data_IF_093401252148
#
_entry.id   IF_093401252148
#
_cell.length_a   1.000
_cell.length_b   1.000
_cell.length_c   1.000
_cell.angle_alpha   90.00
_cell.angle_beta   90.00
_cell.angle_gamma   90.00
#
_symmetry.space_group_name_H-M   'P 1'
#
loop_
_entity.id
_entity.type
_entity.pdbx_description
1 polymer ?
#
# COMPACT_ATOMS: atom_id res chain seq x y z
N UNK A 1 17.03 44.45 -8.56
CA UNK A 1 16.48 43.67 -8.27
C UNK A 1 16.54 42.44 -9.25
N UNK A 2 16.58 42.44 -10.21
CA UNK A 2 16.88 41.28 -11.57
C UNK A 2 18.38 40.56 -11.17
N UNK A 3 19.51 40.94 -10.64
CA UNK A 3 20.59 40.48 -10.37
C UNK A 3 20.68 40.11 -8.92
N UNK A 4 20.18 40.24 -7.84
CA UNK A 4 19.37 39.84 -6.86
C UNK A 4 19.16 38.73 -6.94
N UNK A 5 18.03 38.74 -7.47
CA UNK A 5 17.21 37.44 -7.58
C UNK A 5 17.98 36.21 -8.47
N UNK A 6 18.92 36.62 -9.63
CA UNK A 6 19.71 35.79 -10.69
C UNK A 6 20.67 35.14 -9.48
N UNK A 7 21.24 35.82 -8.33
CA UNK A 7 22.38 35.23 -7.56
C UNK A 7 21.85 34.62 -6.61
N UNK A 8 20.51 34.73 -5.92
CA UNK A 8 19.86 33.51 -4.75
C UNK A 8 19.27 32.40 -5.70
N UNK A 9 19.05 32.81 -7.11
CA UNK A 9 18.79 31.35 -7.65
C UNK A 9 19.95 30.54 -8.13
N UNK A 10 21.26 31.25 -8.23
CA UNK A 10 22.30 30.89 -9.01
C UNK A 10 23.03 28.98 -8.03
N UNK A 11 22.43 28.72 -6.85
CA UNK A 11 22.98 27.80 -6.49
C UNK A 11 21.81 26.20 -6.85
N UNK A 12 20.48 26.92 -7.43
CA UNK A 12 19.60 26.22 -7.63
C UNK A 12 19.88 25.86 -9.42
N UNK A 13 20.06 26.89 -9.81
CA UNK A 13 20.84 26.58 -11.25
C UNK A 13 21.97 25.58 -11.56
N UNK A 14 23.04 25.48 -10.43
CA UNK A 14 23.74 25.13 -10.38
C UNK A 14 23.93 23.34 -9.70
N UNK A 15 22.62 22.72 -10.03
CA UNK A 15 22.03 21.28 -9.58
C UNK A 15 23.08 20.66 -10.80
N UNK A 16 23.38 19.62 -9.95
CA UNK A 16 23.83 18.55 -11.27
C UNK A 16 23.09 18.88 -12.61
N UNK A 17 23.82 18.95 -13.78
CA UNK A 17 22.89 19.05 -15.33
C UNK A 17 22.17 17.89 -15.62
N UNK A 18 22.41 16.38 -14.84
CA UNK A 18 21.59 15.32 -15.29
C UNK A 18 20.11 15.13 -14.11
N UNK A 19 20.27 16.58 -13.54
CA UNK A 19 18.64 16.27 -12.87
C UNK A 19 17.71 16.83 -13.67
N UNK A 20 18.21 17.30 -14.74
CA UNK A 20 16.80 18.09 -15.71
C UNK A 20 17.59 18.12 -17.21
N UNK A 21 18.36 16.77 -17.31
CA UNK A 21 18.95 16.41 -18.72
C UNK A 21 17.50 16.50 -19.53
N UNK A 22 17.90 16.48 -20.81
CA UNK A 22 17.18 16.80 -22.20
C UNK A 22 15.87 15.14 -21.94
N UNK A 23 16.68 13.93 -21.77
CA UNK A 23 16.08 12.89 -21.38
C UNK A 23 15.13 12.34 -20.07
N UNK A 24 15.71 13.09 -19.09
CA UNK A 24 14.71 12.92 -18.41
C UNK A 24 13.40 13.86 -17.90
N UNK A 25 13.82 15.02 -19.41
CA UNK A 25 12.47 16.40 -19.12
C UNK A 25 11.52 15.93 -20.24
N UNK A 26 11.93 14.59 -21.14
CA UNK A 26 11.23 13.94 -22.10
C UNK A 26 10.79 13.41 -21.73
N UNK A 27 11.11 11.88 -20.76
CA UNK A 27 10.21 10.77 -19.40
C UNK A 27 9.43 11.32 -18.68
N UNK A 28 9.49 12.69 -18.38
CA UNK A 28 8.80 13.89 -17.53
C UNK A 28 7.84 14.18 -18.56
N UNK A 29 8.16 14.45 -19.75
CA UNK A 29 6.75 15.36 -20.48
C UNK A 29 5.97 14.13 -20.95
N UNK A 30 6.22 12.72 -21.07
CA UNK A 30 6.06 11.63 -21.66
C UNK A 30 4.81 11.07 -20.63
N UNK A 31 5.26 11.44 -19.14
CA UNK A 31 4.28 11.04 -17.94
C UNK A 31 3.26 11.73 -17.74
N UNK A 32 3.40 13.47 -18.11
CA UNK A 32 2.22 14.27 -18.27
C UNK A 32 1.17 14.00 -19.47
N UNK A 33 1.76 13.49 -20.19
CA UNK A 33 0.98 13.52 -21.75
C UNK A 33 0.61 12.57 -21.18
N UNK A 34 0.34 11.61 -20.54
CA UNK A 34 -0.30 10.13 -20.57
C UNK A 34 -1.60 10.69 -19.56
N UNK A 35 -0.90 11.33 -18.61
CA UNK A 35 -1.88 12.17 -17.45
C UNK A 35 -2.78 12.94 -18.02
N UNK A 36 -2.66 13.50 -19.09
CA UNK A 36 -3.82 14.41 -19.72
C UNK A 36 -4.17 13.50 -20.66
N UNK A 37 -3.74 12.95 -21.76
CA UNK A 37 -4.62 11.92 -22.19
C UNK A 37 -5.64 10.97 -21.14
N UNK A 38 -5.23 10.69 -20.68
CA UNK A 38 -6.12 9.61 -19.28
C UNK A 38 -7.30 10.67 -18.98
N UNK A 39 -6.62 11.91 -18.66
CA UNK A 39 -8.12 13.04 -18.18
C UNK A 39 -9.29 12.99 -19.66
N UNK A 40 -8.45 13.68 -20.64
CA UNK A 40 -9.24 13.66 -21.74
C UNK A 40 -10.08 12.59 -22.30
N UNK A 41 -9.66 11.36 -21.78
CA UNK A 41 -10.85 9.82 -22.04
C UNK A 41 -11.21 9.47 -21.00
N UNK A 42 -11.24 9.87 -19.93
CA UNK A 42 -12.00 9.45 -18.72
C UNK A 42 -14.01 9.66 -19.15
N UNK A 43 -14.31 10.80 -19.60
CA UNK A 43 -15.80 11.18 -19.25
C UNK A 43 -16.74 10.22 -20.70
N UNK A 44 -15.65 10.16 -21.53
CA UNK A 44 -15.90 9.09 -22.50
C UNK A 44 -15.86 7.31 -22.41
N UNK A 45 -14.74 7.10 -21.35
CA UNK A 45 -14.44 6.00 -20.73
C UNK A 45 -15.71 5.47 -19.94
N UNK A 46 -16.14 6.49 -18.69
CA UNK A 46 -17.23 6.10 -18.21
C UNK A 46 -18.79 6.49 -18.69
N UNK A 47 -18.91 7.34 -19.73
CA UNK A 47 -20.32 6.79 -20.59
C UNK A 47 -20.33 5.64 -21.53
N UNK A 48 -19.44 4.85 -21.85
CA UNK A 48 -19.00 3.46 -21.89
C UNK A 48 -19.87 2.22 -21.21
N UNK A 49 -19.31 2.78 -20.14
CA UNK A 49 -19.49 1.37 -18.87
C UNK A 49 -21.04 1.81 -18.36
N UNK A 50 -21.61 3.38 -18.20
CA UNK A 50 -22.74 3.78 -17.74
C UNK A 50 -23.82 3.03 -19.00
N UNK A 51 -23.84 3.12 -20.23
CA UNK A 51 -24.31 2.32 -21.24
C UNK A 51 -24.72 0.57 -20.78
N UNK A 52 -23.82 -0.04 -20.86
CA UNK A 52 -23.33 -1.13 -20.19
C UNK A 52 -24.17 -1.70 -19.17
N UNK A 53 -23.82 -0.83 -18.25
CA UNK A 53 -24.77 -1.19 -17.13
C UNK A 53 -26.50 -1.03 -16.97
N UNK A 54 -26.84 -0.63 -17.84
CA UNK A 54 -28.44 -1.05 -18.52
C UNK A 54 -28.46 -2.10 -19.34
N UNK A 55 -27.38 -2.62 -19.68
CA UNK A 55 -26.84 -3.89 -20.90
C UNK A 55 -26.82 -5.13 -19.87
N UNK A 56 -27.41 -6.13 -19.31
CA UNK A 56 -27.14 -6.87 -18.38
C UNK A 56 -26.01 -7.94 -18.89
N UNK A 57 -24.59 -7.15 -19.07
CA UNK A 57 -23.56 -7.79 -19.26
C UNK A 57 -22.95 -8.71 -18.14
N UNK A 58 -23.24 -9.71 -18.44
CA UNK A 58 -22.39 -11.19 -17.80
C UNK A 58 -20.63 -10.58 -17.37
N UNK A 59 -19.98 -11.00 -16.59
CA UNK A 59 -18.70 -11.04 -16.63
C UNK A 59 -17.96 -12.00 -16.91
N UNK A 60 -18.81 -13.07 -17.76
CA UNK A 60 -18.42 -14.05 -18.90
C UNK A 60 -18.21 -13.44 -20.60
N UNK A 61 -18.58 -11.95 -20.70
CA UNK A 61 -18.49 -11.42 -21.57
C UNK A 61 -17.10 -10.83 -22.14
N UNK A 62 -16.25 -11.19 -22.73
CA UNK A 62 -14.99 -10.32 -23.16
C UNK A 62 -14.95 -8.82 -23.77
N UNK A 63 -16.35 -8.62 -24.48
CA UNK A 63 -16.34 -7.37 -24.26
C UNK A 63 -16.73 -6.38 -23.53
N UNK A 64 -17.84 -6.80 -22.25
CA UNK A 64 -18.06 -5.86 -21.06
C UNK A 64 -16.62 -6.02 -20.57
N UNK A 65 -15.54 -7.00 -20.60
CA UNK A 65 -13.69 -7.20 -20.03
C UNK A 65 -13.33 -6.19 -20.30
N UNK A 66 -13.31 -5.90 -21.38
CA UNK A 66 -12.42 -5.07 -22.49
C UNK A 66 -13.11 -3.78 -21.94
N UNK A 67 -14.26 -3.42 -21.83
CA UNK A 67 -14.81 -2.03 -21.37
C UNK A 67 -14.70 -1.68 -20.38
N UNK A 68 -14.43 -2.21 -19.15
CA UNK A 68 -13.79 -2.31 -17.55
C UNK A 68 -12.74 -2.47 -17.40
N UNK A 69 -11.61 -3.27 -18.63
CA UNK A 69 -10.40 -2.94 -18.92
C UNK A 69 -9.74 -1.77 -18.89
N UNK A 70 -10.47 -0.95 -19.94
CA UNK A 70 -10.36 -0.13 -20.65
C UNK A 70 -10.63 1.44 -19.31
N UNK A 71 -11.59 1.48 -18.67
CA UNK A 71 -12.14 1.97 -17.82
C UNK A 71 -11.02 2.59 -16.84
N UNK A 72 -10.51 0.75 -16.02
CA UNK A 72 -9.48 1.16 -15.10
C UNK A 72 -8.37 1.59 -15.33
N UNK A 73 -7.84 1.20 -16.81
CA UNK A 73 -6.63 2.10 -17.63
C UNK A 73 -6.36 3.18 -17.59
N UNK A 74 -8.15 3.86 -18.03
CA UNK A 74 -7.94 5.09 -18.20
C UNK A 74 -7.95 6.22 -16.75
N UNK A 75 -8.34 5.56 -15.70
CA UNK A 75 -8.70 6.05 -14.04
C UNK A 75 -6.86 5.64 -13.70
N UNK A 76 -7.03 4.68 -14.09
CA UNK A 76 -4.93 4.75 -13.16
C UNK A 76 -4.23 6.04 -14.19
N UNK A 77 -4.20 6.10 -15.73
CA UNK A 77 -3.51 7.14 -15.81
C UNK A 77 -3.99 8.18 -15.94
N UNK A 78 -5.36 8.59 -15.75
CA UNK A 78 -5.55 9.89 -15.64
C UNK A 78 -5.07 10.23 -13.85
N UNK A 79 -4.13 9.49 -12.76
CA UNK A 79 -4.17 9.41 -11.75
C UNK A 79 -5.21 9.58 -10.50
N UNK A 80 -6.14 8.90 -10.96
CA UNK A 80 -7.67 8.98 -9.80
C UNK A 80 -7.71 7.83 -9.09
N UNK A 81 -6.94 6.77 -9.51
CA UNK A 81 -6.50 5.31 -8.78
C UNK A 81 -5.00 4.85 -8.33
N UNK A 82 -4.91 4.01 -7.80
CA UNK A 82 -3.78 3.73 -7.58
C UNK A 82 -3.23 2.45 -8.38
N UNK A 83 -1.93 2.27 -7.68
CA UNK A 83 -1.43 1.15 -8.86
C UNK A 83 -2.23 -0.44 -8.53
N UNK A 84 -2.85 -0.35 -7.20
CA UNK A 84 -3.58 -1.49 -6.28
C UNK A 84 -5.00 -1.37 -6.93
N UNK A 85 -5.59 -0.52 -6.79
CA UNK A 85 -7.01 -0.33 -7.77
C UNK A 85 -6.88 -0.90 -9.05
N UNK A 86 -6.14 -0.10 -9.68
CA UNK A 86 -5.95 -0.50 -11.11
C UNK A 86 -5.89 -1.99 -11.53
N UNK A 87 -4.72 -2.65 -10.24
CA UNK A 87 -4.59 -4.12 -10.59
C UNK A 87 -6.12 -4.92 -10.09
N UNK A 88 -7.02 -4.73 -9.21
CA UNK A 88 -7.58 -5.47 -8.64
C UNK A 88 -9.06 -4.68 -9.87
N UNK A 89 -9.03 -4.04 -10.10
CA UNK A 89 -10.35 -3.56 -11.00
C UNK A 89 -9.87 -4.24 -12.75
N UNK A 90 -8.99 -3.72 -13.23
CA UNK A 90 -8.42 -4.54 -14.63
C UNK A 90 -8.01 -6.28 -14.05
N UNK A 91 -7.51 -6.31 -13.48
CA UNK A 91 -6.98 -7.48 -13.23
C UNK A 91 -7.75 -8.79 -12.81
N UNK A 92 -8.72 -8.27 -11.93
CA UNK A 92 -10.18 -8.88 -11.00
C UNK A 92 -11.21 -9.33 -12.35
N UNK A 93 -11.25 -8.33 -13.34
CA UNK A 93 -12.27 -8.77 -14.05
C UNK A 93 -11.98 -9.52 -15.48
N UNK A 94 -10.51 -9.41 -15.33
CA UNK A 94 -9.89 -10.70 -16.08
C UNK A 94 -9.48 -11.83 -15.53
N UNK A 95 -9.56 -11.80 -14.68
CA UNK A 95 -9.25 -13.41 -13.23
C UNK A 95 -10.73 -14.15 -13.62
N UNK A 96 -11.49 -13.10 -13.10
CA UNK A 96 -12.82 -13.94 -13.05
C UNK A 96 -13.38 -14.59 -14.47
N UNK A 97 -13.03 -13.93 -15.70
CA UNK A 97 -13.37 -14.18 -16.75
C UNK A 97 -12.71 -15.71 -16.92
N UNK A 98 -11.05 -16.02 -16.88
CA UNK A 98 -10.54 -16.69 -16.86
C UNK A 98 -10.65 -17.96 -16.10
N UNK A 99 -11.46 -17.81 -14.63
CA UNK A 99 -12.12 -18.39 -14.06
C UNK A 99 -13.40 -19.12 -14.47
N UNK A 100 -14.37 -18.16 -15.20
CA UNK A 100 -15.06 -18.62 -15.89
C UNK A 100 -14.73 -20.01 -17.57
N UNK A 101 -13.80 -19.42 -18.32
CA UNK A 101 -13.58 -20.07 -19.02
C UNK A 101 -12.52 -21.41 -18.60
N UNK A 102 -12.27 -21.22 -17.87
CA UNK A 102 -11.52 -22.55 -16.83
C UNK A 102 -13.20 -23.72 -16.43
N UNK A 103 -13.96 -22.95 -15.85
CA UNK A 103 -15.06 -23.90 -15.34
C UNK A 103 -15.90 -24.32 -16.66
N UNK A 104 -16.17 -23.64 -17.80
CA UNK A 104 -16.71 -24.00 -18.97
C UNK A 104 -15.82 -24.79 -19.92
N UNK A 105 -14.95 -25.21 -19.48
CA UNK A 105 -14.60 -26.25 -20.31
C UNK A 105 -13.15 -25.78 -21.21
N UNK A 106 -13.00 -24.84 -21.32
CA UNK A 106 -12.08 -23.34 -22.52
C UNK A 106 -10.74 -24.56 -22.33
N UNK A 107 -10.47 -25.27 -21.71
CA UNK A 107 -8.91 -26.33 -21.29
C UNK A 107 -8.41 -27.11 -21.03
N UNK A 108 -10.19 -28.23 -21.48
CA UNK A 108 -10.40 -29.27 -20.98
C UNK A 108 -9.32 -30.20 -22.19
N UNK A 109 -9.20 -29.69 -23.37
CA UNK A 109 -8.09 -30.58 -24.47
C UNK A 109 -7.21 -30.66 -24.09
N UNK A 110 -6.83 -29.72 -23.07
CA UNK A 110 -5.16 -29.75 -22.53
C UNK A 110 -4.94 -30.32 -21.09
N UNK A 111 -6.20 -30.43 -20.43
CA UNK A 111 -5.71 -30.59 -18.65
C UNK A 111 -6.50 -31.94 -18.73
N UNK A 112 -7.64 -32.58 -19.85
CA UNK A 112 -8.10 -34.17 -19.41
C UNK A 112 -6.59 -34.84 -19.40
N UNK A 113 -5.76 -35.00 -20.60
CA UNK A 113 -5.08 -35.92 -20.20
C UNK A 113 -3.87 -35.87 -19.43
N UNK A 114 -3.73 -34.97 -18.62
CA UNK A 114 -3.47 -34.80 -17.74
C UNK A 114 -3.61 -35.23 -16.45
N UNK A 115 -5.01 -34.90 -16.23
CA UNK A 115 -6.15 -35.19 -15.08
C UNK A 115 -6.17 -36.64 -15.33
N UNK A 116 -6.58 -37.14 -16.28
CA UNK A 116 -6.51 -38.68 -16.50
C UNK A 116 -6.00 -39.89 -15.86
N UNK A 117 -4.19 -38.96 -16.05
CA UNK A 117 -3.13 -39.46 -15.86
C UNK A 117 -2.63 -39.73 -14.42
N UNK A 118 -3.09 -38.28 -13.24
CA UNK A 118 -3.37 -38.34 -12.55
C UNK A 118 -4.13 -39.18 -11.81
N UNK A 119 -5.46 -39.37 -12.02
CA UNK A 119 -6.71 -40.32 -11.76
C UNK A 119 -6.16 -42.15 -11.91
N UNK A 120 -5.24 -42.21 -12.88
CA UNK A 120 -4.87 -43.17 -13.24
C UNK A 120 -3.58 -44.14 -11.88
N UNK A 121 -2.57 -42.60 -11.59
CA UNK A 121 -2.05 -42.69 -10.73
C UNK A 121 -2.44 -42.99 -8.79
N UNK A 122 -3.95 -41.79 -8.91
CA UNK A 122 -4.51 -42.06 -7.53
C UNK A 122 -5.16 -43.72 -7.41
N UNK A 123 -5.64 -44.42 -8.49
CA UNK A 123 -6.46 -45.72 -8.93
C UNK A 123 -5.09 -46.54 -8.37
N UNK A 124 -3.92 -46.78 -8.54
CA UNK A 124 -2.98 -47.58 -8.62
C UNK A 124 -2.69 -47.38 -7.29
N UNK A 125 -2.68 -46.83 -6.35
CA UNK A 125 -2.12 -46.11 -5.15
C UNK A 125 -3.20 -46.47 -4.21
N UNK A 126 -4.66 -46.94 -4.51
CA UNK A 126 -5.86 -47.23 -3.57
C UNK A 126 -6.88 -46.36 -2.95
N UNK A 127 -6.58 -44.91 -3.60
CA UNK A 127 -7.59 -43.64 -3.60
C UNK A 127 -8.66 -44.21 -4.37
N UNK A 128 -9.92 -43.91 -3.86
CA UNK A 128 -11.02 -43.66 -4.55
C UNK A 128 -11.21 -42.35 -5.28
N UNK A 129 -12.35 -42.10 -5.83
CA UNK A 129 -12.21 -41.11 -7.21
C UNK A 129 -12.56 -39.70 -6.16
N UNK A 130 -12.58 -39.43 -4.95
CA UNK A 130 -13.35 -38.64 -4.17
C UNK A 130 -11.70 -38.44 -3.08
N UNK A 131 -11.34 -39.14 -3.26
CA UNK A 131 -9.69 -39.24 -2.23
C UNK A 131 -8.39 -38.54 -2.99
N UNK A 132 -7.83 -37.70 -2.73
CA UNK A 132 -6.59 -36.85 -2.53
C UNK A 132 -5.73 -37.11 -1.99
N UNK A 133 -4.51 -37.01 -1.86
CA UNK A 133 -3.44 -36.53 -1.68
C UNK A 133 -3.52 -34.97 -0.81
N UNK A 134 -2.80 -34.31 0.57
CA UNK A 134 -2.96 -33.35 0.16
C UNK A 134 -1.40 -33.09 -0.16
N UNK A 135 -1.36 -31.68 0.05
CA UNK A 135 -0.42 -31.12 -0.90
C UNK A 135 0.99 -31.89 -0.32
N UNK A 136 1.67 -31.89 -1.03
CA UNK A 136 3.51 -33.32 -0.94
C UNK A 136 3.38 -34.36 -0.43
N UNK A 137 2.01 -34.96 -0.47
CA UNK A 137 2.21 -36.09 0.42
C UNK A 137 2.23 -37.55 -0.81
N UNK A 138 1.96 -36.56 -1.87
CA UNK A 138 1.43 -37.73 -3.57
C UNK A 138 2.84 -38.28 -3.62
N UNK A 139 2.71 -39.28 -4.61
CA UNK A 139 3.91 -39.78 -4.94
C UNK A 139 4.75 -38.73 -6.44
N UNK A 140 5.92 -39.34 -5.88
CA UNK A 140 6.88 -37.90 -7.15
C UNK A 140 5.87 -38.21 -8.78
N UNK A 141 5.45 -39.11 -9.19
CA UNK A 141 5.20 -38.74 -10.66
C UNK A 141 3.82 -38.34 -10.28
N UNK A 142 2.89 -38.44 -9.28
CA UNK A 142 1.51 -37.57 -9.53
C UNK A 142 2.09 -35.98 -9.38
N UNK A 143 3.09 -35.72 -8.24
CA UNK A 143 3.32 -34.44 -7.91
C UNK A 143 4.31 -33.37 -9.13
N UNK A 144 4.95 -34.00 -10.05
CA UNK A 144 4.75 -33.71 -11.59
C UNK A 144 3.69 -33.16 -12.56
N UNK A 145 2.91 -34.10 -12.25
CA UNK A 145 1.52 -33.65 -13.15
C UNK A 145 0.82 -32.59 -12.62
N UNK A 146 0.51 -32.55 -11.10
CA UNK A 146 0.06 -31.11 -10.62
C UNK A 146 0.97 -30.68 -10.90
N UNK A 147 1.94 -30.45 -10.80
CA UNK A 147 2.97 -29.06 -11.33
C UNK A 147 2.66 -28.76 -13.00
N UNK A 148 1.99 -29.70 -13.96
CA UNK A 148 2.26 -29.47 -14.75
C UNK A 148 0.86 -28.96 -15.59
N UNK A 149 -0.20 -29.50 -14.07
CA UNK A 149 -1.65 -29.01 -14.47
C UNK A 149 -1.94 -27.19 -14.27
N UNK A 150 -0.76 -27.37 -12.98
CA UNK A 150 -0.64 -25.64 -12.61
C UNK A 150 0.28 -25.08 -13.51
N UNK A 151 1.10 -25.39 -13.86
CA UNK A 151 1.98 -24.91 -15.37
C UNK A 151 0.86 -24.23 -16.40
N UNK A 152 -0.20 -25.07 -16.91
CA UNK A 152 -0.88 -24.86 -18.13
C UNK A 152 -2.04 -23.98 -17.94
N UNK A 153 -2.51 -23.76 -16.27
CA UNK A 153 -3.48 -23.01 -16.34
C UNK A 153 -2.77 -21.50 -15.36
N UNK A 154 -1.97 -21.67 -14.80
CA UNK A 154 -0.73 -20.16 -14.97
C UNK A 154 -0.76 -19.62 -16.04
N UNK A 155 -0.30 -20.04 -17.22
CA UNK A 155 0.01 -20.07 -18.51
C UNK A 155 -1.37 -19.25 -19.17
N UNK A 156 -2.47 -20.05 -18.88
CA UNK A 156 -3.96 -19.85 -19.60
C UNK A 156 -3.72 -18.48 -19.20
N UNK A 157 -3.96 -18.55 -17.62
CA UNK A 157 -4.11 -16.94 -17.10
C UNK A 157 -3.26 -15.89 -17.33
N UNK A 158 -2.20 -15.68 -17.70
CA UNK A 158 -1.21 -14.89 -18.07
C UNK A 158 -1.31 -14.64 -19.26
N UNK A 159 -1.65 -15.17 -20.37
CA UNK A 159 -2.24 -15.21 -21.91
C UNK A 159 -3.62 -14.76 -21.50
N UNK A 160 -4.85 -14.56 -20.56
CA UNK A 160 -5.47 -13.99 -20.70
C UNK A 160 -5.39 -12.91 -20.49
N UNK A 161 -4.61 -12.64 -19.40
CA UNK A 161 -3.87 -11.06 -19.16
C UNK A 161 -3.44 -10.38 -20.23
N UNK A 162 -2.62 -10.92 -21.03
CA UNK A 162 -2.32 -10.20 -22.56
C UNK A 162 -3.04 -9.92 -23.15
N UNK A 163 -4.12 -11.16 -23.62
CA UNK A 163 -4.67 -10.51 -24.09
C UNK A 163 -6.09 -9.71 -24.23
N UNK A 164 -6.02 -8.90 -23.02
CA UNK A 164 -7.10 -7.55 -22.84
C UNK A 164 -5.72 -6.20 -22.37
N UNK A 165 -4.74 -6.92 -22.60
CA UNK A 165 -3.90 -5.52 -22.91
C UNK A 165 -2.91 -5.30 -21.57
N UNK A 166 -2.86 -6.21 -20.90
CA UNK A 166 -2.21 -5.95 -19.24
C UNK A 166 -1.18 -6.97 -19.14
N UNK A 167 -0.34 -6.41 -20.08
CA UNK A 167 1.02 -6.85 -19.97
C UNK A 167 1.72 -6.68 -18.92
N UNK A 168 1.53 -5.40 -18.02
CA UNK A 168 2.35 -5.33 -16.57
C UNK A 168 1.56 -5.94 -15.46
N UNK A 169 0.39 -6.18 -15.42
CA UNK A 169 -0.12 -7.19 -14.57
C UNK A 169 0.66 -8.97 -14.77
N UNK A 170 0.57 -9.20 -16.21
CA UNK A 170 0.99 -10.91 -16.59
C UNK A 170 2.35 -10.73 -16.09
N UNK A 171 3.14 -9.92 -16.21
CA UNK A 171 4.45 -9.42 -16.02
C UNK A 171 4.45 -9.75 -14.24
N UNK A 172 4.13 -9.14 -13.66
CA UNK A 172 4.34 -8.77 -12.22
C UNK A 172 3.35 -10.48 -11.61
N UNK A 173 2.53 -10.94 -12.25
CA UNK A 173 2.08 -12.34 -11.67
C UNK A 173 3.29 -13.37 -12.17
N UNK A 174 4.13 -13.22 -13.30
CA UNK A 174 5.44 -14.01 -13.57
C UNK A 174 6.06 -14.24 -13.09
N UNK A 175 6.57 -12.79 -12.39
CA UNK A 175 7.75 -12.45 -11.52
C UNK A 175 8.10 -12.50 -10.23
N UNK A 176 6.83 -11.96 -9.92
CA UNK A 176 6.24 -12.42 -8.20
C UNK A 176 4.82 -12.26 -8.08
N UNK A 177 4.16 -13.72 -7.57
CA UNK A 177 3.12 -13.85 -7.58
C UNK A 177 2.46 -13.14 -6.56
N UNK A 178 2.96 -13.51 -5.44
CA UNK A 178 2.62 -12.89 -3.88
C UNK A 178 2.79 -11.70 -4.17
N UNK A 179 3.18 -10.64 -4.53
CA UNK A 179 3.14 -9.36 -4.82
C UNK A 179 1.98 -8.67 -5.66
N UNK A 180 1.83 -9.84 -6.68
CA UNK A 180 0.29 -9.71 -7.49
C UNK A 180 -0.90 -10.00 -6.67
N UNK A 181 -0.64 -11.05 -6.10
CA UNK A 181 -1.86 -11.00 -5.10
C UNK A 181 -2.15 -10.44 -4.01
N UNK A 182 -1.10 -10.00 -3.83
CA UNK A 182 -1.04 -8.54 -2.39
C UNK A 182 -1.84 -7.68 -3.40
N UNK A 183 -1.41 -7.07 -4.62
CA UNK A 183 -2.04 -5.66 -5.41
C UNK A 183 -3.46 -5.89 -4.98
N UNK A 184 -3.97 -7.14 -5.87
CA UNK A 184 -5.30 -7.71 -6.35
C UNK A 184 -6.18 -7.15 -4.85
N UNK A 185 -5.72 -8.17 -3.66
CA UNK A 185 -6.60 -7.65 -2.37
C UNK A 185 -6.47 -6.59 -1.97
N UNK A 186 -5.39 -5.79 -2.03
CA UNK A 186 -5.46 -4.40 -1.47
C UNK A 186 -5.93 -3.36 -2.11
N UNK A 187 -6.28 -3.60 -3.94
CA UNK A 187 -7.27 -3.23 -4.46
C UNK A 187 -8.97 -3.30 -3.71
N UNK A 188 -8.65 -4.15 -3.95
CA UNK A 188 -9.88 -4.84 -3.51
C UNK A 188 -10.59 -4.27 -2.68
N UNK A 189 -10.03 -4.26 -1.39
CA UNK A 189 -10.04 -3.97 0.12
C UNK A 189 -9.79 -2.29 0.11
N UNK A 190 -9.44 -1.50 -0.83
CA UNK A 190 -9.41 -0.15 -0.79
C UNK A 190 -10.75 0.24 -1.19
N UNK A 191 -11.59 -0.79 -2.20
CA UNK A 191 -13.22 0.03 -2.81
C UNK A 191 -14.01 -0.92 -1.75
N UNK A 192 -14.09 -2.29 -1.37
CA UNK A 192 -15.31 -2.77 -0.93
C UNK A 192 -14.83 -2.73 0.74
N UNK A 193 -13.90 -1.97 1.64
CA UNK A 193 -13.97 -1.92 2.84
C UNK A 193 -13.54 -0.82 3.14
N UNK A 194 -13.69 0.10 2.38
CA UNK A 194 -13.17 1.25 3.22
C UNK A 194 -13.82 2.26 3.88
N UNK A 195 -14.64 1.21 5.01
CA UNK A 195 -15.00 1.65 6.69
C UNK A 195 -14.24 1.21 7.36
N UNK A 196 -13.57 0.21 6.70
CA UNK A 196 -12.60 -0.43 8.06
C UNK A 196 -11.20 0.48 8.13
N UNK A 197 -11.50 1.59 8.80
CA UNK A 197 -10.77 2.33 9.04
C UNK A 197 -9.25 1.94 9.73
N UNK A 198 -9.73 1.66 10.75
CA UNK A 198 -8.50 0.58 11.64
C UNK A 198 -8.08 -0.05 11.55
N UNK A 199 -8.49 -1.06 10.21
CA UNK A 199 -7.62 -1.87 9.58
C UNK A 199 -6.98 -1.61 8.67
N UNK A 200 -7.17 -0.63 7.76
CA UNK A 200 -6.58 0.38 6.89
C UNK A 200 -5.27 1.21 7.63
N UNK A 201 -5.49 1.34 8.97
CA UNK A 201 -4.39 2.64 9.41
C UNK A 201 -3.60 1.75 9.76
N UNK A 202 -3.94 0.37 10.53
CA UNK A 202 -2.47 -0.61 10.95
C UNK A 202 -1.92 -1.07 9.34
N UNK A 203 -2.09 -1.39 8.63
CA UNK A 203 -1.60 -1.47 7.27
C UNK A 203 -0.86 -0.16 6.70
N UNK A 204 -0.98 1.12 6.61
CA UNK A 204 -0.35 1.84 5.98
C UNK A 204 0.79 1.92 7.09
N UNK A 205 0.51 1.67 9.07
CA UNK A 205 1.41 2.39 9.98
C UNK A 205 2.43 1.50 9.63
N UNK A 206 2.42 -0.38 9.05
CA UNK A 206 3.51 -1.49 8.95
C UNK A 206 4.56 -0.83 7.63
N UNK A 207 3.50 -0.65 6.20
CA UNK A 207 4.16 0.30 5.20
C UNK A 207 4.96 1.67 5.58
N UNK A 208 4.77 2.35 6.47
CA UNK A 208 5.03 3.49 6.82
C UNK A 208 7.09 3.29 7.52
N UNK A 209 6.65 2.00 8.36
CA UNK A 209 7.72 0.95 9.06
C UNK A 209 8.81 0.50 7.62
N UNK A 210 8.46 0.48 6.85
CA UNK A 210 9.02 -0.84 5.64
C UNK A 210 9.92 0.48 4.53
N UNK A 211 9.26 1.39 4.83
CA UNK A 211 9.65 2.72 3.84
C UNK A 211 10.81 3.28 4.43
N UNK A 212 10.55 3.33 5.69
CA UNK A 212 11.66 4.01 6.81
C UNK A 212 12.37 3.02 6.69
N UNK A 213 12.53 1.34 6.92
CA UNK A 213 13.87 0.56 6.91
C UNK A 213 14.31 0.58 5.47
N UNK A 214 13.42 0.64 4.06
CA UNK A 214 14.30 0.76 2.56
C UNK A 214 15.08 2.10 2.18
N UNK A 215 14.21 3.21 3.23
CA UNK A 215 14.73 4.63 3.25
C UNK A 215 15.99 4.71 3.09
N UNK A 216 16.40 4.10 5.05
CA UNK A 216 17.51 4.48 5.67
C UNK A 216 18.25 3.41 4.77
N UNK A 217 18.20 2.19 4.39
CA UNK A 217 19.08 1.51 3.41
C UNK A 217 19.67 1.84 2.23
N UNK A 218 19.16 3.12 1.43
CA UNK A 218 19.27 3.97 0.64
C UNK A 218 19.88 5.33 1.08
N UNK A 219 20.51 5.58 2.90
CA UNK A 219 20.84 6.92 2.96
C UNK A 219 20.02 7.61 2.94
N UNK A 220 18.99 7.48 2.62
CA UNK A 220 17.65 9.21 2.52
C UNK A 220 17.07 8.94 4.19
N UNK A 221 17.72 9.40 4.94
CA UNK A 221 17.40 9.20 5.99
C UNK A 221 16.29 10.33 7.15
N UNK A 222 16.78 11.55 6.17
CA UNK A 222 14.93 12.15 5.89
C UNK A 222 13.27 12.02 5.90
N UNK A 223 13.79 11.09 4.87
CA UNK A 223 12.40 10.39 4.37
C UNK A 223 12.30 9.27 5.30
N UNK A 224 12.89 8.70 5.40
CA UNK A 224 12.86 7.49 6.87
C UNK A 224 12.66 8.03 8.29
N UNK A 225 13.22 8.82 8.45
CA UNK A 225 12.45 9.46 9.97
C UNK A 225 10.82 10.36 9.70
N UNK A 226 10.73 10.58 8.34
CA UNK A 226 9.43 10.92 8.13
C UNK A 226 8.20 10.38 8.31
N UNK A 227 8.76 9.18 7.95
CA UNK A 227 7.96 7.62 7.51
C UNK A 227 7.65 7.00 9.00
N UNK A 228 8.57 7.20 9.87
CA UNK A 228 8.71 7.19 11.12
C UNK A 228 7.53 7.75 12.16
N UNK A 229 7.61 9.25 12.07
CA UNK A 229 6.90 9.93 12.63
C UNK A 229 5.68 9.74 12.22
N UNK A 230 5.28 9.38 10.86
CA UNK A 230 3.99 9.41 10.50
C UNK A 230 3.29 8.24 11.38
N UNK A 231 4.35 6.50 10.95
CA UNK A 231 4.03 5.44 11.73
C UNK A 231 3.60 5.93 13.23
N UNK A 232 4.28 6.76 13.88
CA UNK A 232 3.99 7.18 15.30
C UNK A 232 2.42 7.94 15.54
N UNK A 233 2.21 8.34 14.48
CA UNK A 233 0.94 9.68 14.51
C UNK A 233 -0.28 8.24 14.23
N UNK A 234 -0.05 7.70 13.44
CA UNK A 234 -0.66 6.21 13.15
C UNK A 234 -0.97 5.54 14.52
N UNK A 235 0.31 5.09 14.58
CA UNK A 235 -0.22 4.13 15.84
C UNK A 235 -1.11 4.81 17.46
N UNK A 236 -0.47 6.38 17.64
CA UNK A 236 -1.42 6.72 18.51
C UNK A 236 -3.31 7.46 17.90
N UNK A 237 -3.73 7.30 16.90
CA UNK A 237 -4.49 7.35 16.68
C UNK A 237 -5.40 5.80 16.93
N UNK A 238 -4.25 4.52 16.15
CA UNK A 238 -5.50 3.66 16.70
C UNK A 238 -5.58 3.44 18.06
N UNK A 239 -4.77 3.80 19.00
CA UNK A 239 -4.47 3.84 20.75
C UNK A 239 -5.96 4.24 21.08
N UNK A 240 -6.13 4.85 20.60
CA UNK A 240 -7.03 6.32 20.76
C UNK A 240 -8.57 5.47 20.20
N UNK A 241 -9.07 5.37 19.19
CA UNK A 241 -9.88 4.36 18.55
C UNK A 241 -10.48 2.98 18.83
N UNK A 242 -9.18 2.37 20.15
CA UNK A 242 -9.11 1.06 20.65
C UNK A 242 -9.86 1.76 22.05
N UNK A 243 -10.20 2.63 22.81
CA UNK A 243 -10.79 3.11 23.72
C UNK A 243 -11.27 4.44 23.57
N UNK A 244 -12.17 4.79 22.50
CA UNK A 244 -12.47 5.69 22.37
C UNK A 244 -13.25 6.81 23.16
N UNK A 245 -14.26 6.64 24.72
CA UNK A 245 -14.43 7.29 25.26
C UNK A 245 -13.46 7.99 26.32
N UNK A 246 -12.43 6.89 26.46
CA UNK A 246 -10.68 7.32 27.48
C UNK A 246 -10.74 8.63 27.14
N UNK A 247 -10.40 8.52 25.28
CA UNK A 247 -9.55 9.10 24.48
C UNK A 247 -10.36 10.56 24.67
N UNK A 248 -12.02 10.54 24.46
CA UNK A 248 -12.94 11.64 24.27
C UNK A 248 -12.63 12.60 25.76
N UNK A 249 -13.07 11.71 26.73
CA UNK A 249 -12.86 12.33 28.61
C UNK A 249 -11.83 12.91 28.44
N UNK A 250 -10.69 12.96 28.09
CA UNK A 250 -9.42 13.47 27.99
C UNK A 250 -9.30 14.38 27.45
N UNK A 251 -9.51 14.44 25.92
CA UNK A 251 -9.38 15.44 25.27
C UNK A 251 -10.12 16.72 25.89
N UNK A 252 -11.57 16.63 26.28
CA UNK A 252 -12.52 17.68 26.74
C UNK A 252 -11.70 18.30 27.92
N UNK A 253 -10.74 17.54 28.68
CA UNK A 253 -9.76 18.40 29.60
C UNK A 253 -8.26 18.87 29.62
N UNK A 254 -7.93 18.65 28.37
CA UNK A 254 -7.30 19.59 27.98
C UNK A 254 -7.60 20.80 27.74
N UNK A 255 -6.23 21.98 27.92
CA UNK A 255 -6.44 23.14 28.29
C UNK A 255 -6.51 23.66 26.69
N UNK A 256 -7.28 25.25 26.31
CA UNK A 256 -7.76 24.96 24.79
C UNK A 256 -6.81 25.53 24.27
N UNK A 257 -5.14 25.47 23.90
CA UNK A 257 -4.49 25.69 23.07
C UNK A 257 -3.95 23.92 22.80
N UNK A 258 -4.88 22.90 23.12
CA UNK A 258 -4.01 21.52 23.12
C UNK A 258 -5.63 21.10 22.58
N UNK A 259 -6.72 21.12 23.69
CA UNK A 259 -8.07 20.66 22.87
C UNK A 259 -8.48 20.72 21.65
N UNK A 260 -8.39 19.44 20.96
CA UNK A 260 -8.90 19.27 19.75
C UNK A 260 -10.43 20.29 19.62
N UNK A 261 -11.01 20.39 18.15
CA UNK A 261 -12.03 20.85 18.09
C UNK A 261 -13.44 19.57 17.82
N UNK A 262 -13.02 18.60 17.12
CA UNK A 262 -13.69 17.37 17.23
C UNK A 262 -13.47 16.72 17.97
N UNK A 263 -13.77 16.92 19.58
CA UNK A 263 -13.33 16.04 20.34
C UNK A 263 -14.15 14.36 20.71
N UNK A 264 -14.98 14.35 19.59
CA UNK A 264 -15.44 12.66 19.50
C UNK A 264 -14.38 11.90 18.27
N UNK A 265 -13.32 12.74 17.83
CA UNK A 265 -13.27 12.06 16.24
C UNK A 265 -11.84 12.20 16.50
N UNK A 266 -11.19 11.18 16.94
CA UNK A 266 -9.65 10.99 17.39
C UNK A 266 -8.92 10.77 15.35
N UNK A 267 -9.63 10.74 14.45
CA UNK A 267 -8.81 11.14 13.21
C UNK A 267 -8.89 12.40 12.93
N UNK A 268 -9.56 13.07 13.26
CA UNK A 268 -9.44 14.97 12.96
C UNK A 268 -8.28 15.49 13.74
N UNK A 269 -7.81 14.80 15.01
CA UNK A 269 -6.42 15.38 15.61
C UNK A 269 -5.54 15.56 15.55
N UNK A 270 -4.40 16.72 15.63
CA UNK A 270 -3.49 16.59 15.29
C UNK A 270 -2.59 15.88 15.68
N UNK A 271 -1.36 15.94 15.34
CA UNK A 271 0.09 14.57 15.68
C UNK A 271 0.13 15.20 17.54
N UNK A 272 0.36 16.51 17.48
CA UNK A 272 0.35 17.11 18.83
C UNK A 272 -0.73 16.53 19.49
N UNK A 273 -1.93 16.77 19.56
CA UNK A 273 -3.05 16.62 20.26
C UNK A 273 -2.94 15.46 20.88
N UNK A 274 -2.82 14.38 19.66
CA UNK A 274 -2.68 12.37 19.61
C UNK A 274 -1.41 12.60 21.10
N UNK A 275 -0.47 12.94 20.98
CA UNK A 275 0.60 12.81 21.72
C UNK A 275 0.06 12.94 23.42
N UNK A 276 -0.88 14.87 23.57
CA UNK A 276 -1.08 15.12 24.80
C UNK A 276 -2.18 14.21 25.68
N UNK A 277 -2.99 13.86 24.16
CA UNK A 277 -3.88 13.16 25.16
C UNK A 277 -3.65 11.78 25.57
N UNK A 278 -2.80 10.85 24.63
CA UNK A 278 -2.10 9.32 25.12
C UNK A 278 -1.33 9.91 26.10
N UNK A 279 -0.38 11.19 26.36
CA UNK A 279 0.62 11.33 27.67
C UNK A 279 -0.70 11.27 29.04
N UNK A 280 -2.15 11.91 28.91
CA UNK A 280 -2.40 12.45 30.09
C UNK A 280 -3.31 11.11 30.08
N UNK A 281 -3.64 10.46 29.36
CA UNK A 281 -3.94 8.87 29.77
C UNK A 281 -3.26 8.22 30.04
N UNK A 282 -1.88 8.21 30.57
CA UNK A 282 -1.15 7.20 30.62
C UNK A 282 -0.63 5.57 29.41
N UNK A 283 -1.12 6.26 28.51
CA UNK A 283 -0.26 5.34 27.51
C UNK A 283 0.59 5.73 26.87
N UNK A 284 1.52 7.21 27.49
CA UNK A 284 2.37 6.97 26.84
C UNK A 284 3.10 7.12 28.02
N UNK A 285 3.49 6.15 28.88
CA UNK A 285 3.98 5.57 30.02
C UNK A 285 5.51 6.28 30.08
N UNK A 286 6.37 6.87 31.52
CA UNK A 286 7.42 6.96 31.19
C UNK A 286 8.16 5.29 31.41
N UNK A 287 9.14 5.20 31.10
CA UNK A 287 10.33 3.87 31.26
C UNK A 287 11.47 4.07 32.34
N UNK A 288 10.97 3.06 33.30
CA UNK A 288 12.19 3.52 34.45
C UNK A 288 13.57 2.48 33.61
N UNK A 289 14.58 3.28 33.20
CA UNK A 289 15.51 2.36 33.53
C UNK A 289 16.90 2.48 34.59
N UNK A 290 17.63 1.59 34.47
CA UNK A 290 18.66 1.82 35.89
C UNK A 290 19.00 2.98 36.47
N UNK A 291 19.16 4.08 35.38
CA UNK A 291 19.78 5.16 35.50
C UNK A 291 18.75 7.22 35.73
N UNK A 292 17.61 6.18 35.14
CA UNK A 292 16.96 7.97 34.92
C UNK A 292 15.49 7.36 34.52
N UNK A 293 14.53 8.15 34.40
CA UNK A 293 13.07 7.54 33.94
C UNK A 293 13.45 9.18 32.48
N UNK A 294 12.73 7.53 31.65
CA UNK A 294 12.55 8.31 30.40
C UNK A 294 10.91 8.81 29.97
N UNK A 295 10.77 9.39 29.58
CA UNK A 295 9.62 10.84 29.26
C UNK A 295 9.02 10.49 27.76
N UNK A 296 8.28 9.22 27.37
CA UNK A 296 8.35 8.96 26.43
C UNK A 296 7.38 10.06 25.93
N UNK A 297 6.60 10.76 26.33
CA UNK A 297 5.84 11.71 25.64
C UNK A 297 6.53 12.89 24.98
N UNK A 298 8.07 13.24 25.56
CA UNK A 298 8.90 13.91 25.38
C UNK A 298 9.60 13.59 23.65
N UNK A 299 9.75 12.59 24.14
CA UNK A 299 10.27 11.83 23.00
C UNK A 299 9.88 11.72 21.73
N UNK A 300 8.14 11.43 21.64
CA UNK A 300 7.09 11.58 20.94
C UNK A 300 7.35 13.22 20.39
N UNK A 301 7.61 14.27 20.92
CA UNK A 301 7.85 15.49 20.56
C UNK A 301 8.66 15.78 20.08
N UNK A 302 10.04 15.10 20.44
CA UNK A 302 11.02 15.20 19.69
C UNK A 302 11.11 14.79 18.15
N UNK A 303 10.82 13.63 18.17
CA UNK A 303 10.37 12.60 16.88
C UNK A 303 9.33 13.55 15.73
N UNK A 304 8.42 14.19 16.52
CA UNK A 304 7.41 14.72 15.47
C UNK A 304 7.86 16.71 15.37
N UNK A 305 8.79 16.68 15.84
CA UNK A 305 9.76 18.26 15.59
C UNK A 305 10.64 18.06 14.14
N UNK A 306 11.17 16.59 14.72
CA UNK A 306 12.53 15.81 13.98
C UNK A 306 11.51 15.68 12.28
N UNK A 307 10.40 15.00 12.49
CA UNK A 307 9.45 14.92 11.49
C UNK A 307 9.35 16.35 10.42
N UNK A 308 9.03 16.95 10.87
CA UNK A 308 8.75 18.60 10.57
C UNK A 308 9.69 19.06 10.02
N UNK A 309 10.51 18.77 10.20
CA UNK A 309 12.22 19.17 9.02
C UNK A 309 12.18 19.02 7.61
N UNK A 310 11.36 18.41 7.63
CA UNK A 310 11.01 17.82 6.17
C UNK A 310 10.49 19.27 5.50
N UNK A 311 9.73 20.18 5.78
CA UNK A 311 9.16 21.21 5.52
C UNK A 311 10.46 22.40 5.69
N UNK A 312 11.26 22.80 4.05
CA UNK A 312 12.25 23.88 3.65
C UNK A 312 12.33 24.76 4.82
N UNK A 313 11.30 25.61 5.03
CA UNK A 313 10.87 26.84 5.67
C UNK A 313 11.92 26.50 6.80
N UNK A 314 10.63 25.30 7.98
CA UNK A 314 11.13 24.69 9.25
C UNK A 314 12.29 24.47 9.65
N UNK A 315 13.11 24.09 8.79
CA UNK A 315 14.58 23.22 8.59
C UNK A 315 15.57 24.43 9.02
N UNK A 316 15.21 25.72 7.44
CA UNK A 316 16.16 26.87 7.83
C UNK A 316 15.98 27.57 8.71
N UNK A 317 14.85 27.33 9.46
CA UNK A 317 14.49 28.39 10.55
C UNK A 317 15.50 27.86 11.89
N UNK A 318 15.18 26.13 12.49
CA UNK A 318 15.15 25.76 13.11
C UNK A 318 16.63 24.91 13.37
N UNK A 319 17.07 24.39 12.23
CA UNK A 319 18.43 23.94 12.13
C UNK A 319 19.03 24.33 10.93
N UNK A 320 19.38 25.71 10.50
CA UNK A 320 20.01 26.13 8.92
C UNK A 320 21.31 25.17 9.11
N UNK A 321 21.35 24.73 7.69
CA UNK A 321 22.88 23.88 7.17
C UNK A 321 22.88 22.89 7.98
N UNK A 322 22.42 22.31 8.62
CA UNK A 322 22.19 20.60 9.19
C UNK A 322 21.54 19.45 8.55
N UNK A 323 21.71 18.74 7.96
CA UNK A 323 21.33 17.37 7.76
C UNK A 323 20.86 16.40 8.57
N UNK A 324 20.04 15.75 8.49
CA UNK A 324 19.17 14.35 9.14
C UNK A 324 20.42 13.37 8.74
N UNK A 325 20.92 12.77 9.54
CA UNK A 325 21.54 11.64 9.56
C UNK A 325 21.62 10.34 10.10
N UNK A 326 22.08 9.08 9.66
CA UNK A 326 21.66 7.77 10.35
C UNK A 326 21.44 7.93 12.18
N UNK A 327 22.54 8.92 12.72
CA UNK A 327 21.64 8.38 13.49
C UNK A 327 20.37 9.52 14.41
N UNK A 328 20.20 10.29 13.61
CA UNK A 328 18.68 10.80 14.04
C UNK A 328 17.59 9.92 12.96
N UNK A 329 18.54 9.19 12.33
CA UNK A 329 17.06 8.03 12.05
C UNK A 329 17.09 7.10 13.46
N UNK A 330 18.35 6.43 14.04
CA UNK A 330 18.37 5.47 14.71
C UNK A 330 17.18 5.98 16.19
N UNK A 331 17.85 7.37 16.49
CA UNK A 331 17.14 8.17 17.11
C UNK A 331 15.27 7.80 17.44
N UNK A 332 14.98 7.94 16.32
CA UNK A 332 13.77 8.70 15.90
C UNK A 332 13.24 6.88 15.85
N UNK A 333 14.01 5.27 15.39
CA UNK A 333 13.73 4.10 15.05
C UNK A 333 13.19 3.67 17.28
N UNK A 334 14.31 4.28 17.76
CA UNK A 334 14.12 4.09 19.24
C UNK A 334 12.82 4.72 19.48
N UNK A 335 12.78 5.80 19.76
CA UNK A 335 10.93 6.17 19.87
C UNK A 335 10.37 5.39 19.08
N UNK A 336 10.01 5.20 17.78
CA UNK A 336 9.41 4.13 17.21
C UNK A 336 8.84 3.11 17.99
N UNK A 337 9.94 2.21 18.33
CA UNK A 337 10.14 1.02 18.71
C UNK A 337 9.07 0.85 20.62
N UNK A 338 10.09 2.06 21.22
CA UNK A 338 9.04 1.83 22.28
C UNK A 338 8.00 2.58 22.45
N UNK A 339 7.11 3.53 21.64
CA UNK A 339 5.77 3.94 21.55
C UNK A 339 4.98 2.74 21.13
N UNK A 340 5.31 1.97 20.05
CA UNK A 340 4.61 0.69 19.37
C UNK A 340 4.53 -0.27 20.63
N UNK A 341 5.50 -0.60 21.51
CA UNK A 341 5.57 -1.66 22.53
C UNK A 341 4.90 -0.79 23.91
N UNK A 342 4.58 0.23 23.88
CA UNK A 342 3.70 0.91 24.81
C UNK A 342 2.11 0.74 24.51
N UNK A 343 1.84 1.47 23.28
CA UNK A 343 1.01 1.04 22.59
C UNK A 343 0.25 -0.47 23.06
N UNK A 344 1.06 -1.45 22.38
CA UNK A 344 0.09 -2.66 22.73
C UNK A 344 0.52 -3.32 24.01
N UNK A 345 1.49 -2.60 25.04
CA UNK A 345 1.31 -3.13 26.35
C UNK A 345 0.04 -2.35 27.05
N UNK A 346 -0.34 -1.62 26.80
CA UNK A 346 -1.87 -0.87 27.45
C UNK A 346 -2.98 -1.48 27.59
N UNK A 347 -3.19 -2.86 26.90
CA UNK A 347 -4.00 -3.83 26.80
C UNK A 347 -4.05 -4.34 28.44
N UNK A 348 -5.35 -3.90 28.69
CA UNK A 348 -5.86 -5.08 30.05
C UNK A 348 -6.55 -6.15 28.83
N UNK A 349 -6.83 -7.90 28.90
CA UNK A 349 -7.60 -8.28 28.63
C UNK A 349 -8.66 -8.32 29.17
#
# INVERSE_FOLDING_TARGET
MKDVRRRMLAPLRRREAGFASDERLGEALARIERLAGGESRLQSALSAVKLDRQQSGSWRDPDAVRRFVTLATVLYEAGRIGFEQYASFAGGSVVSLYEHRWLDGCYDEQLDPIASQMDAIRREHGLDSDQHWARGDGPPEHSRLEAQYDALLDSAMLGTLREFGLDDLARLKEQDAPHFDECMERGRRSTFHGDEFSAALRDIVVRFEEEAGRAAAAGAFAAAVASLGAGVEGLLVLRCLRSPKKAERIARKLPRKDRPQRVQDPRAWTFSQLIEVCRVAGWLASIDVPRFVVDSGGLVHRLRVLRNHIHPSKMAKDRPWVTIREQEFEDARAVYLLVLAAVDRASPT
#
